data_IF_350132093962
#
_entry.id   IF_350132093962
#
_cell.length_a   1.000
_cell.length_b   1.000
_cell.length_c   1.000
_cell.angle_alpha   90.00
_cell.angle_beta   90.00
_cell.angle_gamma   90.00
#
_symmetry.space_group_name_H-M   'P 1'
#
loop_
_entity.id
_entity.type
_entity.pdbx_description
1 polymer ?
#
# COMPACT_ATOMS: atom_id res chain seq x y z
N UNK A 1 14.20 12.00 14.22
CA UNK A 1 13.70 11.13 13.35
C UNK A 1 14.97 10.47 13.12
N UNK A 2 16.40 10.67 12.73
CA UNK A 2 17.45 9.76 12.27
C UNK A 2 18.08 8.97 13.23
N UNK A 3 18.24 9.84 14.72
CA UNK A 3 18.69 8.70 15.48
C UNK A 3 17.83 7.71 16.09
N UNK A 4 16.45 8.33 15.94
CA UNK A 4 15.37 6.96 16.41
C UNK A 4 15.53 5.55 15.81
N UNK A 5 15.80 6.03 14.56
CA UNK A 5 15.91 5.01 13.56
C UNK A 5 17.64 4.22 13.33
N UNK A 6 18.10 5.05 13.67
CA UNK A 6 19.48 4.62 13.61
C UNK A 6 19.81 3.62 14.83
N UNK A 7 19.29 4.26 16.24
CA UNK A 7 18.91 3.73 17.28
C UNK A 7 18.62 2.07 17.23
N UNK A 8 17.21 2.23 16.42
CA UNK A 8 16.44 0.58 15.93
C UNK A 8 17.32 -0.15 14.91
N UNK A 9 18.04 0.18 14.12
CA UNK A 9 18.73 -0.46 13.10
C UNK A 9 20.15 -1.24 13.68
N UNK A 10 20.60 -0.41 15.28
CA UNK A 10 21.68 -1.09 15.71
C UNK A 10 20.98 -2.14 16.79
N UNK A 11 19.60 -1.97 17.19
CA UNK A 11 19.79 -2.88 18.39
C UNK A 11 18.61 -4.14 17.30
N UNK A 12 18.57 -3.43 15.68
CA UNK A 12 18.01 -5.06 15.16
C UNK A 12 19.35 -5.69 14.50
N UNK A 13 20.53 -5.57 14.32
CA UNK A 13 21.66 -5.77 13.95
C UNK A 13 22.12 -6.99 15.14
N UNK A 14 22.59 -6.06 16.26
CA UNK A 14 22.32 -6.64 17.69
C UNK A 14 22.06 -8.40 18.30
N UNK A 15 20.68 -8.05 17.96
CA UNK A 15 19.61 -9.48 18.02
C UNK A 15 19.99 -10.07 17.08
N UNK A 16 20.53 -10.10 15.59
CA UNK A 16 20.55 -10.59 14.54
C UNK A 16 21.56 -11.44 14.62
N UNK A 17 22.72 -10.58 15.11
CA UNK A 17 24.32 -11.39 15.48
C UNK A 17 24.43 -12.24 16.51
N UNK A 18 23.44 -12.11 17.63
CA UNK A 18 23.34 -12.96 18.59
C UNK A 18 22.57 -13.99 17.92
N UNK A 19 21.80 -13.67 17.62
CA UNK A 19 20.97 -15.16 16.80
C UNK A 19 21.45 -16.26 16.16
N UNK A 20 22.59 -15.13 15.16
CA UNK A 20 23.53 -16.22 14.13
C UNK A 20 24.45 -17.07 15.30
N UNK A 21 24.90 -16.00 15.97
CA UNK A 21 26.44 -16.92 17.08
C UNK A 21 25.07 -18.08 17.70
N UNK A 22 23.96 -18.05 18.21
CA UNK A 22 23.64 -19.36 19.06
C UNK A 22 23.40 -20.48 18.25
N UNK A 23 22.63 -20.00 16.92
CA UNK A 23 22.52 -21.05 15.42
C UNK A 23 23.77 -21.33 15.32
N UNK A 24 24.42 -20.98 15.83
CA UNK A 24 26.17 -21.29 15.00
C UNK A 24 26.62 -22.62 16.05
N UNK A 25 25.91 -22.45 17.53
CA UNK A 25 26.31 -23.49 19.08
C UNK A 25 25.44 -24.58 18.83
N UNK A 26 24.75 -24.37 18.05
CA UNK A 26 23.44 -25.33 17.59
C UNK A 26 22.35 -25.16 18.84
N UNK A 27 22.10 -23.89 19.02
CA UNK A 27 21.15 -23.34 20.16
C UNK A 27 20.01 -22.72 19.07
N UNK A 28 19.29 -23.81 18.90
CA UNK A 28 18.11 -23.14 17.52
C UNK A 28 16.84 -22.45 18.44
N UNK A 29 16.88 -23.16 19.50
CA UNK A 29 15.38 -22.29 19.94
C UNK A 29 15.88 -21.32 20.31
N UNK A 30 16.82 -20.88 21.04
CA UNK A 30 17.38 -19.79 21.63
C UNK A 30 17.67 -18.81 20.23
N UNK A 31 18.28 -18.93 19.77
CA UNK A 31 18.44 -18.25 18.05
C UNK A 31 17.24 -17.56 17.78
N UNK A 32 16.12 -18.69 17.69
CA UNK A 32 14.63 -18.22 17.02
C UNK A 32 14.11 -17.29 18.50
N UNK A 33 14.17 -17.12 19.55
CA UNK A 33 14.00 -16.16 20.44
C UNK A 33 14.37 -15.20 20.34
N UNK A 34 15.99 -14.96 19.79
CA UNK A 34 16.13 -13.41 19.69
C UNK A 34 15.69 -12.96 18.14
N UNK A 35 15.51 -14.15 17.20
CA UNK A 35 14.76 -13.93 15.90
C UNK A 35 12.98 -12.90 16.41
N UNK A 36 12.37 -13.76 17.10
CA UNK A 36 11.29 -12.82 17.58
C UNK A 36 10.74 -11.77 18.26
N UNK A 37 12.03 -11.25 18.84
CA UNK A 37 12.54 -9.85 18.90
C UNK A 37 13.00 -9.37 18.36
N UNK A 38 13.82 -9.83 17.60
CA UNK A 38 13.84 -8.46 16.15
C UNK A 38 12.81 -8.45 15.30
N UNK A 39 12.34 -9.41 14.81
CA UNK A 39 10.51 -9.07 14.46
C UNK A 39 9.38 -8.59 15.12
N UNK A 40 9.79 -8.58 16.88
CA UNK A 40 9.10 -7.86 17.44
C UNK A 40 9.14 -6.11 17.35
N UNK A 41 10.48 -5.82 17.55
CA UNK A 41 11.00 -4.02 17.80
C UNK A 41 10.97 -4.14 15.99
N UNK A 42 11.33 -4.19 14.85
CA UNK A 42 10.41 -3.99 13.79
C UNK A 42 9.35 -3.57 13.51
N UNK A 43 8.58 -4.79 13.72
CA UNK A 43 6.90 -4.25 13.81
C UNK A 43 6.60 -2.93 14.94
N UNK A 44 7.11 -2.85 15.94
CA UNK A 44 6.08 -1.52 16.70
C UNK A 44 6.71 -0.78 16.25
N UNK A 45 8.52 -0.47 15.77
CA UNK A 45 9.40 1.05 15.02
C UNK A 45 7.96 1.19 13.87
N UNK A 46 7.88 0.26 13.05
CA UNK A 46 7.11 0.67 11.66
C UNK A 46 5.75 0.98 12.40
N UNK A 47 4.75 0.53 13.47
CA UNK A 47 3.63 1.33 13.66
C UNK A 47 3.94 2.62 14.41
N UNK A 48 5.26 3.07 15.37
CA UNK A 48 5.20 3.90 15.46
C UNK A 48 5.62 4.65 14.99
N UNK A 49 6.65 4.58 13.72
CA UNK A 49 6.56 5.47 12.39
C UNK A 49 4.75 6.37 12.11
N UNK A 50 4.59 5.20 11.77
CA UNK A 50 3.05 4.96 11.16
C UNK A 50 2.06 6.41 12.01
N UNK A 51 2.30 5.83 13.46
CA UNK A 51 1.39 6.51 14.56
C UNK A 51 1.35 7.93 14.01
N UNK A 52 2.73 8.74 14.18
CA UNK A 52 3.34 9.84 14.69
C UNK A 52 3.13 10.91 13.69
N UNK A 53 2.64 10.72 12.65
CA UNK A 53 2.26 11.58 11.64
C UNK A 53 0.92 11.67 11.19
N UNK A 54 0.06 12.28 10.95
CA UNK A 54 -0.85 12.61 10.33
C UNK A 54 -0.52 13.15 8.97
N UNK A 55 -0.31 12.65 7.77
CA UNK A 55 0.47 13.07 6.40
C UNK A 55 -0.88 13.78 6.20
N UNK A 56 -0.59 15.33 6.99
CA UNK A 56 -1.73 16.42 6.08
C UNK A 56 -0.60 16.77 4.68
N UNK A 57 -1.04 15.81 3.77
CA UNK A 57 -0.79 16.24 2.31
C UNK A 57 -1.48 17.33 1.89
N UNK A 58 -0.93 18.65 2.04
CA UNK A 58 -1.51 19.79 1.25
C UNK A 58 -1.40 19.56 -0.74
N UNK A 59 -2.75 19.52 -0.77
CA UNK A 59 -2.41 19.22 -2.44
C UNK A 59 -2.55 20.49 -2.91
N UNK A 60 -1.65 20.59 -3.15
CA UNK A 60 -1.25 21.70 -4.20
C UNK A 60 0.19 21.20 -5.28
N UNK A 61 -0.53 21.31 -6.34
CA UNK A 61 -0.07 21.14 -7.30
C UNK A 61 0.77 22.10 -8.27
N UNK A 62 1.96 22.09 -8.81
CA UNK A 62 2.79 23.78 -9.91
C UNK A 62 1.67 23.31 -11.28
N UNK A 63 1.60 22.28 -11.17
CA UNK A 63 0.58 21.81 -12.90
C UNK A 63 -0.52 20.84 -12.76
N UNK A 64 -0.94 20.63 -13.75
CA UNK A 64 -1.94 19.79 -13.97
C UNK A 64 -1.37 18.38 -14.09
N UNK A 65 0.14 18.45 -15.21
CA UNK A 65 0.72 16.78 -14.95
C UNK A 65 1.42 16.43 -13.61
N UNK A 66 1.53 17.37 -13.10
CA UNK A 66 1.99 16.55 -11.40
C UNK A 66 0.62 16.56 -11.09
N UNK A 67 -0.72 17.23 -10.95
CA UNK A 67 -1.46 16.24 -10.34
C UNK A 67 -2.14 14.75 -10.83
N UNK A 68 -1.75 14.88 -12.07
CA UNK A 68 -1.83 13.59 -12.67
C UNK A 68 -1.29 12.32 -12.26
N UNK A 69 0.32 12.83 -12.33
CA UNK A 69 1.29 11.94 -11.61
C UNK A 69 0.74 11.07 -10.39
N UNK A 70 0.02 12.23 -9.35
CA UNK A 70 -0.21 12.14 -7.85
C UNK A 70 -1.78 10.77 -8.53
N UNK A 71 -2.50 11.39 -9.02
CA UNK A 71 -3.76 10.49 -8.77
C UNK A 71 -3.30 9.08 -9.73
N UNK A 72 -2.28 8.86 -10.59
CA UNK A 72 -1.77 7.76 -11.04
C UNK A 72 -1.33 6.99 -9.34
N UNK A 73 -0.13 7.41 -9.29
CA UNK A 73 -0.10 6.45 -8.04
C UNK A 73 -1.32 6.35 -7.11
N UNK A 74 -2.38 6.75 -6.66
CA UNK A 74 -2.96 7.12 -5.94
C UNK A 74 -4.07 5.51 -6.44
N UNK A 75 -4.71 5.82 -7.97
CA UNK A 75 -4.70 4.51 -8.65
C UNK A 75 -4.25 3.43 -8.31
N UNK A 76 -3.04 3.16 -8.71
CA UNK A 76 -2.08 2.07 -8.83
C UNK A 76 -1.98 1.71 -7.13
N UNK A 77 -2.22 2.41 -5.69
CA UNK A 77 -2.33 1.58 -4.64
C UNK A 77 -3.33 1.24 -4.63
N UNK A 78 -4.47 1.83 -4.76
CA UNK A 78 -6.05 0.91 -5.05
C UNK A 78 -5.86 -0.40 -5.83
N UNK A 79 -4.88 -0.33 -7.15
CA UNK A 79 -5.21 -1.70 -7.49
C UNK A 79 -4.35 -2.88 -6.71
N UNK A 80 -3.43 -2.23 -6.13
CA UNK A 80 -2.79 -2.98 -5.30
C UNK A 80 -3.07 -3.80 -4.16
N UNK A 81 -4.29 -2.81 -3.68
CA UNK A 81 -5.47 -3.07 -2.44
C UNK A 81 -6.29 -4.50 -3.35
N UNK A 82 -6.73 -3.89 -4.49
CA UNK A 82 -7.47 -5.35 -4.79
C UNK A 82 -6.76 -6.15 -4.79
N UNK A 83 -5.19 -6.26 -5.18
CA UNK A 83 -4.56 -7.66 -5.52
C UNK A 83 -4.52 -8.43 -4.13
N UNK A 84 -4.52 -7.66 -2.86
CA UNK A 84 -3.57 -7.73 -1.57
C UNK A 84 -4.96 -8.21 -0.87
N UNK A 85 -5.77 -7.63 -0.65
CA UNK A 85 -7.21 -7.62 -0.14
C UNK A 85 -8.50 -8.71 -0.55
N UNK A 86 -8.51 -9.03 -1.96
CA UNK A 86 -9.60 -9.38 -3.10
C UNK A 86 -8.91 -10.84 -3.49
N UNK A 87 -8.03 -10.31 -4.56
CA UNK A 87 -7.46 -12.04 -4.83
C UNK A 87 -7.13 -13.20 -3.58
N UNK A 88 -7.72 -14.04 -4.12
CA UNK A 88 -7.52 -15.27 -2.95
C UNK A 88 -8.23 -15.35 -1.47
N UNK A 89 -9.21 -14.66 -1.56
CA UNK A 89 -10.36 -15.00 -0.36
C UNK A 89 -11.43 -15.25 -1.43
N UNK A 90 -12.50 -16.41 -0.66
CA UNK A 90 -13.25 -16.53 -0.89
C UNK A 90 -14.48 -15.87 -0.83
N UNK A 91 -15.61 -15.92 -1.82
CA UNK A 91 -16.47 -14.99 -1.83
C UNK A 91 -17.65 -15.83 -2.84
N UNK A 92 -18.73 -14.95 -2.37
CA UNK A 92 -19.69 -15.16 -2.70
C UNK A 92 -19.78 -15.05 -4.20
N UNK A 93 -20.89 -15.76 -5.25
CA UNK A 93 -20.79 -15.00 -6.54
C UNK A 93 -20.83 -13.67 -7.10
N UNK A 94 -21.80 -13.25 -6.06
CA UNK A 94 -22.36 -12.18 -6.28
C UNK A 94 -21.51 -10.91 -6.14
N UNK A 95 -20.54 -11.23 -4.91
CA UNK A 95 -19.32 -10.25 -4.75
C UNK A 95 -18.47 -10.44 -5.52
N UNK A 96 -18.28 -12.02 -6.15
CA UNK A 96 -17.12 -12.26 -7.46
C UNK A 96 -17.66 -11.04 -8.60
N UNK A 97 -19.08 -11.13 -8.75
CA UNK A 97 -19.30 -10.93 -9.99
C UNK A 97 -19.19 -8.54 -10.03
N UNK A 98 -19.69 -8.36 -8.76
CA UNK A 98 -19.26 -6.62 -8.53
C UNK A 98 -18.44 -6.75 -8.46
N UNK A 99 -16.96 -7.68 -7.97
CA UNK A 99 -15.73 -6.87 -8.33
C UNK A 99 -15.34 -6.42 -9.21
N UNK A 100 -15.68 -7.96 -10.12
CA UNK A 100 -15.04 -8.06 -11.57
C UNK A 100 -15.46 -6.76 -12.44
N UNK A 101 -16.69 -6.58 -12.13
CA UNK A 101 -17.39 -5.47 -12.94
C UNK A 101 -16.50 -3.61 -12.55
N UNK A 102 -16.61 -3.66 -11.60
CA UNK A 102 -16.12 -2.67 -10.93
C UNK A 102 -14.74 -2.33 -11.43
N UNK A 103 -13.81 -3.35 -11.65
CA UNK A 103 -12.08 -3.44 -11.54
C UNK A 103 -12.11 -3.47 -13.48
N UNK A 104 -12.94 -3.81 -14.29
CA UNK A 104 -13.28 -3.82 -15.41
C UNK A 104 -13.50 -2.36 -16.09
N UNK A 105 -14.83 -1.81 -15.52
CA UNK A 105 -14.87 -0.33 -15.47
C UNK A 105 -13.83 0.62 -15.23
N UNK A 106 -12.86 0.39 -13.99
CA UNK A 106 -11.88 0.94 -13.80
C UNK A 106 -10.83 1.18 -14.72
N UNK A 107 -10.58 0.16 -15.36
CA UNK A 107 -9.44 -0.59 -16.52
C UNK A 107 -9.91 0.51 -17.84
N UNK A 108 -11.06 0.39 -18.15
CA UNK A 108 -11.36 0.93 -19.21
C UNK A 108 -11.16 2.50 -18.92
N UNK A 109 -11.76 3.27 -17.89
CA UNK A 109 -11.56 4.34 -16.86
C UNK A 109 -10.13 5.06 -16.84
N UNK A 110 -9.23 4.24 -16.95
CA UNK A 110 -8.00 4.49 -17.06
C UNK A 110 -7.15 4.62 -18.22
N UNK A 111 -7.46 3.58 -19.00
CA UNK A 111 -7.12 3.69 -20.19
C UNK A 111 -7.60 4.78 -20.69
N UNK A 112 -8.77 5.06 -20.68
CA UNK A 112 -8.52 6.74 -21.54
C UNK A 112 -8.12 7.65 -20.74
N UNK A 113 -7.58 7.80 -19.55
CA UNK A 113 -7.33 9.01 -18.94
C UNK A 113 -5.78 8.56 -19.23
N UNK A 114 -5.25 7.45 -19.51
CA UNK A 114 -3.93 7.73 -20.54
C UNK A 114 -3.69 8.48 -21.83
N UNK A 115 -4.78 8.06 -22.01
CA UNK A 115 -5.07 8.28 -24.04
C UNK A 115 -4.98 9.80 -23.86
N UNK A 116 -5.88 10.51 -22.97
CA UNK A 116 -6.16 12.03 -22.82
C UNK A 116 -5.14 12.33 -22.38
N UNK A 117 -3.87 12.10 -21.44
CA UNK A 117 -2.74 12.61 -21.14
C UNK A 117 -1.72 12.48 -22.15
N UNK A 118 -1.90 11.26 -22.90
CA UNK A 118 -0.96 11.39 -24.02
C UNK A 118 -1.25 12.43 -24.41
N UNK A 119 -2.01 13.37 -25.05
CA UNK A 119 -2.83 14.54 -26.38
C UNK A 119 -2.09 16.05 -24.77
N UNK A 120 -1.69 15.60 -23.73
CA UNK A 120 -1.84 16.91 -22.65
C UNK A 120 -3.00 17.45 -22.26
N UNK A 121 -4.13 16.58 -22.30
CA UNK A 121 -5.49 17.18 -22.00
C UNK A 121 -5.46 16.26 -20.64
N UNK A 122 -4.77 16.80 -19.61
CA UNK A 122 -4.24 16.34 -18.11
C UNK A 122 -5.74 16.85 -17.65
N UNK A 123 -6.20 17.85 -17.36
CA UNK A 123 -7.79 17.95 -16.65
C UNK A 123 -8.71 16.75 -16.95
N UNK A 124 -9.11 16.32 -18.02
CA UNK A 124 -9.95 15.44 -18.49
C UNK A 124 -8.93 14.15 -17.84
N UNK A 125 -8.10 13.92 -18.14
CA UNK A 125 -7.44 12.65 -17.93
C UNK A 125 -7.59 12.40 -16.03
N UNK A 126 -7.32 13.58 -15.46
CA UNK A 126 -7.28 13.57 -14.10
C UNK A 126 -9.04 13.16 -13.58
N UNK A 127 -10.18 14.00 -13.99
CA UNK A 127 -11.40 13.24 -13.85
C UNK A 127 -11.63 11.65 -14.23
N UNK A 128 -11.16 11.19 -15.23
CA UNK A 128 -11.09 9.91 -15.57
C UNK A 128 -10.34 9.27 -14.74
N UNK A 129 -9.36 9.44 -14.17
CA UNK A 129 -8.64 8.48 -13.21
C UNK A 129 -9.09 8.42 -11.67
N UNK A 130 -9.66 9.87 -11.26
CA UNK A 130 -10.64 9.61 -10.08
C UNK A 130 -11.97 9.31 -10.22
N UNK A 131 -12.33 9.03 -11.50
CA UNK A 131 -13.44 7.89 -11.44
C UNK A 131 -13.32 6.79 -11.63
N UNK A 132 -12.03 5.91 -12.16
CA UNK A 132 -11.34 5.02 -12.18
C UNK A 132 -11.33 4.27 -10.63
N UNK A 133 -10.43 5.44 -9.60
CA UNK A 133 -10.14 4.99 -8.44
C UNK A 133 -11.50 5.05 -7.66
N UNK A 134 -12.66 5.74 -7.88
CA UNK A 134 -13.97 5.21 -7.22
C UNK A 134 -14.50 4.06 -7.56
N UNK A 135 -14.38 3.61 -8.59
CA UNK A 135 -14.93 2.04 -9.01
C UNK A 135 -13.74 1.05 -8.70
N UNK A 136 -12.58 1.96 -8.39
CA UNK A 136 -11.84 0.63 -7.54
C UNK A 136 -12.15 0.59 -5.97
N UNK A 137 -12.45 1.61 -5.37
CA UNK A 137 -12.79 1.75 -4.01
C UNK A 137 -14.29 0.85 -3.99
N UNK A 138 -15.40 0.70 -4.80
CA UNK A 138 -16.55 0.50 -5.05
C UNK A 138 -16.11 -1.63 -4.87
N UNK A 139 -15.53 -1.54 -5.31
CA UNK A 139 -14.79 -2.87 -5.38
C UNK A 139 -14.05 -3.58 -4.58
N UNK A 140 -13.38 -2.62 -3.74
CA UNK A 140 -12.64 -3.15 -2.67
C UNK A 140 -14.15 -3.41 -1.28
N UNK A 141 -14.83 -2.35 -0.99
CA UNK A 141 -16.09 -2.35 -0.47
C UNK A 141 -17.07 -3.25 -0.98
N UNK A 142 -17.18 -3.84 -2.37
CA UNK A 142 -18.20 -5.02 -2.05
C UNK A 142 -17.52 -6.64 -1.85
N UNK A 143 -16.63 -6.76 -2.20
CA UNK A 143 -15.70 -7.71 -1.39
C UNK A 143 -15.38 -7.53 0.55
N UNK A 144 -16.25 -6.41 0.83
CA UNK A 144 -16.21 -7.01 2.33
C UNK A 144 -15.25 -5.99 3.20
N UNK A 145 -14.62 -5.15 2.52
CA UNK A 145 -13.58 -4.31 3.30
C UNK A 145 -13.83 -2.79 2.86
N UNK A 146 -13.88 -2.07 4.46
CA UNK A 146 -14.27 -0.89 3.93
C UNK A 146 -12.61 -0.07 4.43
N UNK A 147 -12.87 1.06 3.07
CA UNK A 147 -11.75 1.83 2.75
C UNK A 147 -12.55 3.22 2.80
N UNK A 148 -12.50 4.32 3.65
CA UNK A 148 -12.70 5.84 3.39
C UNK A 148 -12.23 6.30 2.32
N UNK A 149 -12.99 7.31 1.78
CA UNK A 149 -12.92 7.69 0.75
C UNK A 149 -11.97 9.13 0.41
#
# INVERSE_FOLDING_TARGET
>A
ETDSKQKVNNQLDQLIARADELLGKGDSTEARREIDKAYHLLKVSIESIRSGQTLVRSLQFETKEEEYDYEIDRNDTHNMLIRLLVEGKEKSDYSKTQVTKFVAEAKVLRQQADAYAGDGAYEIAIDLLEQSTKQLVRAIRSAGIYIPG
#
